data_IF_019394488656
#
_entry.id   IF_019394488656
#
_cell.length_a   1.000
_cell.length_b   1.000
_cell.length_c   1.000
_cell.angle_alpha   90.00
_cell.angle_beta   90.00
_cell.angle_gamma   90.00
#
_symmetry.space_group_name_H-M   'P 1'
#
loop_
_entity.id
_entity.type
_entity.pdbx_description
1 polymer ?
#
# COMPACT_ATOMS: atom_id res chain seq x y z
N UNK A 1 54.27 157.06 -7.34
CA UNK A 1 52.71 155.88 -7.12
C UNK A 1 52.87 155.28 -8.17
N UNK A 2 53.47 153.52 -8.12
CA UNK A 2 53.47 153.12 -9.14
C UNK A 2 53.39 151.41 -8.56
N UNK A 3 53.62 151.51 -7.13
CA UNK A 3 53.61 150.29 -6.56
C UNK A 3 53.16 149.40 -5.42
N UNK A 4 51.94 150.48 -4.97
CA UNK A 4 51.15 149.64 -4.05
C UNK A 4 49.72 148.89 -4.82
N UNK A 5 49.21 149.07 -6.13
CA UNK A 5 48.29 148.29 -7.08
C UNK A 5 48.99 146.93 -7.03
N UNK A 6 50.05 146.59 -7.16
CA UNK A 6 50.61 145.05 -7.83
C UNK A 6 50.43 144.09 -6.42
N UNK A 7 50.31 144.36 -5.53
CA UNK A 7 50.26 143.54 -4.17
C UNK A 7 48.88 142.75 -4.07
N UNK A 8 47.86 143.78 -4.29
CA UNK A 8 46.19 143.41 -4.13
C UNK A 8 45.96 142.26 -5.26
N UNK A 9 46.39 142.69 -6.30
CA UNK A 9 46.13 141.93 -7.60
C UNK A 9 47.06 140.41 -7.14
N UNK A 10 48.00 140.12 -6.95
CA UNK A 10 48.85 138.94 -6.19
C UNK A 10 48.16 138.17 -5.62
N UNK A 11 47.57 138.63 -4.67
CA UNK A 11 46.92 137.80 -3.75
C UNK A 11 45.74 137.22 -3.80
N UNK A 12 44.37 137.95 -4.90
CA UNK A 12 43.57 137.09 -5.74
C UNK A 12 43.86 136.35 -6.40
N UNK A 13 44.95 136.92 -7.36
CA UNK A 13 45.78 135.74 -8.43
C UNK A 13 45.80 134.43 -7.42
N UNK A 14 46.96 134.74 -6.40
CA UNK A 14 47.26 133.79 -5.66
C UNK A 14 45.77 133.00 -5.04
N UNK A 15 44.77 133.00 -4.46
CA UNK A 15 43.63 132.59 -4.09
C UNK A 15 42.98 131.46 -5.63
N UNK A 16 42.59 132.47 -6.24
CA UNK A 16 41.98 132.10 -8.04
C UNK A 16 43.50 130.78 -8.59
N UNK A 17 45.00 131.09 -8.42
CA UNK A 17 45.46 130.15 -8.80
C UNK A 17 45.64 128.66 -8.02
N UNK A 18 45.59 129.36 -6.93
CA UNK A 18 45.24 128.42 -5.35
C UNK A 18 44.48 127.01 -6.00
N UNK A 19 42.90 128.18 -6.36
CA UNK A 19 42.10 127.07 -6.24
C UNK A 19 42.07 126.44 -8.46
N UNK A 20 42.38 127.37 -8.74
CA UNK A 20 42.89 126.52 -10.23
C UNK A 20 43.95 125.56 -10.73
N UNK A 21 44.16 125.24 -9.59
CA UNK A 21 45.74 124.44 -9.37
C UNK A 21 44.84 123.21 -8.50
N UNK A 22 43.91 123.55 -7.34
CA UNK A 22 43.15 122.29 -6.72
C UNK A 22 42.19 122.49 -7.21
N UNK A 23 41.37 122.47 -8.28
CA UNK A 23 40.40 122.07 -8.86
C UNK A 23 40.34 120.65 -9.79
N UNK A 24 41.56 121.02 -10.44
CA UNK A 24 41.61 120.18 -11.57
C UNK A 24 42.80 118.44 -10.50
N UNK A 25 42.93 118.75 -9.39
CA UNK A 25 43.44 117.71 -8.84
C UNK A 25 42.39 117.49 -7.69
N UNK A 26 41.69 117.82 -7.42
CA UNK A 26 40.12 117.72 -6.72
C UNK A 26 39.36 116.68 -7.62
N UNK A 27 39.11 117.16 -8.99
CA UNK A 27 38.19 116.45 -9.98
C UNK A 27 39.13 115.13 -10.26
N UNK A 28 40.61 115.06 -10.22
CA UNK A 28 41.55 114.26 -10.61
C UNK A 28 40.97 112.72 -9.35
N UNK A 29 41.29 113.52 -8.28
CA UNK A 29 40.69 112.65 -6.97
C UNK A 29 39.21 111.81 -7.01
N UNK A 30 38.32 113.20 -7.03
CA UNK A 30 37.33 112.71 -7.74
C UNK A 30 36.87 111.29 -8.72
N UNK A 31 37.35 111.61 -9.62
CA UNK A 31 37.32 110.50 -10.88
C UNK A 31 38.01 109.29 -10.22
N UNK A 32 39.07 109.46 -9.86
CA UNK A 32 39.96 108.11 -8.90
C UNK A 32 39.18 107.43 -8.33
N UNK A 33 38.12 108.37 -7.27
CA UNK A 33 37.75 107.50 -6.32
C UNK A 33 36.23 107.09 -6.75
N UNK A 34 35.87 107.68 -7.92
CA UNK A 34 34.24 106.41 -8.62
C UNK A 34 35.05 105.95 -9.35
N UNK A 35 36.31 105.81 -10.20
CA UNK A 35 36.75 104.62 -10.63
C UNK A 35 37.21 103.10 -9.84
N UNK A 36 37.70 103.73 -8.50
CA UNK A 36 37.61 102.49 -7.65
C UNK A 36 36.34 102.77 -6.68
N UNK A 37 35.33 103.14 -6.66
CA UNK A 37 34.37 102.70 -6.18
C UNK A 37 33.74 101.81 -7.08
N UNK A 38 33.60 102.16 -9.05
CA UNK A 38 33.16 100.86 -9.45
C UNK A 38 33.71 99.74 -9.25
N UNK A 39 35.56 100.10 -10.00
CA UNK A 39 36.30 98.64 -9.70
C UNK A 39 35.65 97.90 -8.23
N UNK A 40 35.62 98.45 -7.16
CA UNK A 40 34.96 97.57 -5.83
C UNK A 40 33.64 97.14 -6.21
N UNK A 41 32.73 97.52 -6.86
CA UNK A 41 31.40 97.17 -7.13
C UNK A 41 31.59 95.81 -7.85
N UNK A 42 32.70 95.80 -9.34
CA UNK A 42 32.57 94.97 -10.08
C UNK A 42 33.49 93.94 -9.28
N UNK A 43 34.31 94.20 -8.07
CA UNK A 43 35.55 93.07 -7.72
C UNK A 43 33.84 92.31 -6.28
N UNK A 44 32.87 93.01 -6.20
CA UNK A 44 32.26 92.67 -4.82
C UNK A 44 31.09 91.61 -6.05
N UNK A 45 31.18 91.88 -7.02
CA UNK A 45 30.00 91.01 -8.40
C UNK A 45 30.52 89.92 -8.96
N UNK A 46 32.10 90.44 -9.23
CA UNK A 46 33.42 88.84 -9.46
C UNK A 46 33.08 88.26 -8.61
N UNK A 47 33.19 88.33 -6.82
CA UNK A 47 33.31 87.57 -5.74
C UNK A 47 32.22 86.84 -5.38
N UNK A 48 31.08 87.32 -5.78
CA UNK A 48 29.58 86.93 -5.31
C UNK A 48 29.06 85.73 -6.58
N UNK A 49 29.76 86.13 -8.22
CA UNK A 49 29.62 85.01 -8.91
C UNK A 49 30.55 83.91 -8.67
N UNK A 50 31.51 83.79 -8.12
CA UNK A 50 32.98 82.87 -7.79
C UNK A 50 31.65 82.44 -7.17
N UNK A 51 31.52 82.64 -6.06
CA UNK A 51 30.74 82.06 -4.54
C UNK A 51 29.75 81.49 -5.67
N UNK A 52 28.83 81.76 -6.04
CA UNK A 52 27.41 80.83 -6.22
C UNK A 52 28.14 80.07 -7.07
N UNK A 53 29.33 79.65 -7.97
CA UNK A 53 29.66 78.70 -8.85
C UNK A 53 30.38 77.80 -8.24
N UNK A 54 31.03 78.04 -6.90
CA UNK A 54 31.22 77.44 -5.53
C UNK A 54 30.37 76.39 -5.41
N UNK A 55 28.96 77.10 -4.55
CA UNK A 55 27.87 76.66 -4.18
C UNK A 55 27.57 75.45 -4.87
N UNK A 56 26.94 75.84 -6.36
CA UNK A 56 26.66 74.86 -7.66
C UNK A 56 27.99 73.45 -7.56
N UNK A 57 29.26 73.93 -8.10
CA UNK A 57 30.19 72.52 -7.48
C UNK A 57 30.15 71.65 -6.39
N UNK A 58 29.84 72.64 -5.14
CA UNK A 58 29.92 71.77 -4.30
C UNK A 58 28.54 70.71 -4.38
N UNK A 59 27.81 71.47 -4.57
CA UNK A 59 26.50 70.34 -4.81
C UNK A 59 26.39 69.53 -6.21
N UNK A 60 27.01 69.63 -7.16
CA UNK A 60 27.33 68.92 -7.87
C UNK A 60 28.27 67.81 -7.28
N UNK A 61 29.30 67.36 -6.63
CA UNK A 61 30.17 66.94 -5.84
C UNK A 61 29.07 66.12 -4.66
N UNK A 62 28.63 66.47 -4.34
CA UNK A 62 27.39 66.07 -2.94
C UNK A 62 26.84 64.85 -4.03
N UNK A 63 25.75 65.23 -5.11
CA UNK A 63 24.99 64.67 -6.06
C UNK A 63 26.02 63.32 -6.77
N UNK A 64 27.18 63.77 -7.22
CA UNK A 64 28.06 62.75 -7.56
C UNK A 64 28.50 62.03 -6.61
N UNK A 65 28.57 62.20 -5.37
CA UNK A 65 29.10 61.11 -4.11
C UNK A 65 27.88 60.13 -3.77
N UNK A 66 26.92 61.32 -3.96
CA UNK A 66 25.31 60.02 -3.68
C UNK A 66 25.35 59.20 -4.73
N UNK A 67 25.60 59.14 -5.75
CA UNK A 67 24.89 58.81 -7.08
C UNK A 67 26.33 57.62 -7.29
N UNK A 68 27.37 57.76 -6.67
CA UNK A 68 28.72 57.04 -6.43
C UNK A 68 28.36 55.41 -5.32
N UNK A 69 27.58 55.86 -4.35
CA UNK A 69 27.30 55.36 -3.27
C UNK A 69 25.91 54.38 -3.47
N UNK A 70 25.46 54.43 -4.71
CA UNK A 70 24.28 54.00 -4.68
C UNK A 70 24.67 53.10 -6.07
N UNK A 71 25.50 53.27 -7.28
CA UNK A 71 26.49 52.72 -7.66
C UNK A 71 26.63 51.33 -7.37
N UNK A 72 27.68 51.73 -5.87
CA UNK A 72 28.31 50.61 -5.34
C UNK A 72 27.60 49.61 -4.23
N UNK A 73 26.68 50.38 -3.99
CA UNK A 73 25.44 49.27 -3.61
C UNK A 73 24.57 48.55 -4.42
N UNK A 74 24.33 48.84 -5.53
CA UNK A 74 23.69 48.31 -6.67
C UNK A 74 24.66 46.90 -7.19
N UNK A 75 25.92 47.46 -7.24
CA UNK A 75 27.22 46.46 -7.79
C UNK A 75 27.33 45.57 -6.70
N UNK A 76 27.08 45.74 -5.36
CA UNK A 76 27.66 44.77 -4.27
C UNK A 76 25.90 43.45 -4.58
N UNK A 77 24.77 44.33 -4.82
CA UNK A 77 23.75 43.21 -5.05
C UNK A 77 24.03 42.52 -5.56
N UNK A 78 24.17 43.15 -7.21
CA UNK A 78 24.42 42.25 -8.72
C UNK A 78 25.36 41.75 -8.14
N UNK A 79 26.38 41.08 -7.18
CA UNK A 79 27.33 39.91 -7.23
C UNK A 79 26.39 39.34 -6.03
N UNK A 80 25.89 39.66 -5.32
CA UNK A 80 25.36 38.84 -4.31
C UNK A 80 23.85 37.26 -5.23
N UNK A 81 23.18 38.45 -6.12
CA UNK A 81 22.58 37.81 -6.80
C UNK A 81 23.09 36.59 -7.71
N UNK A 82 24.24 37.26 -8.49
CA UNK A 82 25.25 36.42 -9.36
C UNK A 82 25.61 35.35 -8.63
N UNK A 83 26.34 35.48 -7.48
CA UNK A 83 26.59 33.86 -6.26
C UNK A 83 25.61 33.12 -6.36
N UNK A 84 24.27 33.61 -6.07
CA UNK A 84 23.32 32.75 -5.93
C UNK A 84 22.30 32.29 -7.29
N UNK A 85 22.44 32.99 -7.83
CA UNK A 85 22.30 32.18 -9.63
C UNK A 85 22.79 31.42 -9.83
N UNK A 86 24.21 31.30 -9.53
CA UNK A 86 25.63 30.27 -9.66
C UNK A 86 25.49 29.05 -8.90
N UNK A 87 25.09 28.86 -7.71
CA UNK A 87 24.87 28.26 -6.62
C UNK A 87 23.46 27.09 -7.46
N UNK A 88 22.05 28.06 -7.69
CA UNK A 88 21.27 27.36 -7.87
C UNK A 88 20.95 26.98 -9.38
N UNK A 89 22.31 27.09 -10.21
CA UNK A 89 22.44 26.32 -11.56
C UNK A 89 23.05 24.81 -11.34
N UNK A 90 24.26 24.98 -10.12
CA UNK A 90 25.02 23.95 -9.80
C UNK A 90 23.81 22.50 -9.17
N UNK A 91 23.24 23.39 -8.04
CA UNK A 91 22.20 22.17 -7.85
C UNK A 91 21.25 21.81 -8.78
N UNK A 92 20.79 21.94 -9.75
CA UNK A 92 20.01 21.82 -10.54
C UNK A 92 20.46 20.93 -11.50
N UNK A 93 21.64 21.60 -11.80
CA UNK A 93 22.67 20.16 -12.37
C UNK A 93 22.61 19.10 -11.76
N UNK A 94 23.22 19.12 -10.57
CA UNK A 94 22.77 18.09 -9.66
C UNK A 94 21.83 16.78 -9.43
N UNK A 95 20.38 17.76 -9.60
CA UNK A 95 19.52 17.10 -9.60
C UNK A 95 18.47 16.61 -11.25
N UNK A 96 19.23 17.25 -12.25
CA UNK A 96 19.33 16.77 -13.37
C UNK A 96 19.83 15.27 -13.98
N UNK A 97 21.41 15.41 -13.23
CA UNK A 97 22.09 14.07 -13.19
C UNK A 97 21.27 12.48 -12.47
N UNK A 98 20.82 12.97 -11.60
CA UNK A 98 20.25 12.51 -10.26
C UNK A 98 18.70 11.84 -11.04
N UNK A 99 18.31 12.62 -12.19
CA UNK A 99 16.74 12.26 -12.19
C UNK A 99 17.37 11.46 -13.78
N UNK A 100 18.17 11.93 -14.76
CA UNK A 100 18.71 10.77 -15.19
C UNK A 100 18.89 9.68 -15.19
N UNK A 101 19.60 9.54 -13.95
CA UNK A 101 20.30 8.06 -13.57
C UNK A 101 18.84 7.31 -13.43
N UNK A 102 18.32 7.97 -12.60
CA UNK A 102 16.96 7.38 -12.15
C UNK A 102 15.96 6.69 -13.22
N UNK A 103 15.89 7.59 -14.08
CA UNK A 103 14.74 7.24 -15.35
C UNK A 103 15.96 6.21 -16.51
N UNK A 104 17.13 6.06 -16.32
CA UNK A 104 17.85 4.83 -16.53
C UNK A 104 17.50 4.07 -16.20
N UNK A 105 17.52 3.79 -14.74
CA UNK A 105 17.47 2.80 -13.96
C UNK A 105 16.09 1.97 -14.10
N UNK A 106 14.64 2.98 -13.80
CA UNK A 106 13.56 2.81 -14.12
C UNK A 106 13.59 1.88 -15.82
N UNK A 107 13.90 2.44 -16.88
CA UNK A 107 14.20 1.96 -18.06
C UNK A 107 14.36 0.76 -18.60
N UNK A 108 15.56 0.56 -17.69
CA UNK A 108 16.11 -1.24 -17.12
C UNK A 108 15.13 -1.82 -16.65
N UNK A 109 14.19 -1.41 -15.96
CA UNK A 109 13.26 -1.94 -14.91
C UNK A 109 12.07 -2.45 -15.86
N UNK A 110 11.57 -1.72 -16.33
CA UNK A 110 10.22 -1.77 -17.70
C UNK A 110 11.16 -2.93 -18.16
N UNK A 111 11.91 -2.71 -19.20
CA UNK A 111 12.88 -3.68 -20.37
C UNK A 111 12.41 -5.26 -19.26
N UNK A 112 12.86 -5.42 -18.11
CA UNK A 112 13.15 -6.78 -17.09
C UNK A 112 11.23 -7.31 -17.81
N UNK A 113 10.59 -6.40 -16.92
CA UNK A 113 9.34 -6.76 -16.66
C UNK A 113 8.74 -7.61 -18.11
N UNK A 114 8.88 -6.30 -18.97
CA UNK A 114 8.17 -6.66 -20.53
C UNK A 114 9.52 -8.09 -21.18
N UNK A 115 9.98 -8.76 -20.62
CA UNK A 115 10.61 -9.89 -20.96
C UNK A 115 9.95 -10.88 -19.88
N UNK A 116 10.04 -10.71 -18.61
CA UNK A 116 8.99 -11.43 -18.20
C UNK A 116 7.44 -12.12 -18.09
N UNK A 117 6.95 -10.92 -18.87
CA UNK A 117 5.58 -10.95 -19.09
C UNK A 117 5.46 -11.83 -20.48
N UNK A 118 6.66 -11.36 -21.79
CA UNK A 118 6.51 -12.74 -22.50
C UNK A 118 6.39 -13.89 -22.44
N UNK A 119 7.64 -14.36 -21.32
CA UNK A 119 8.11 -15.65 -21.15
C UNK A 119 6.80 -16.06 -20.11
N UNK A 120 6.01 -15.59 -19.11
CA UNK A 120 4.92 -15.64 -18.37
C UNK A 120 3.75 -16.17 -19.58
N UNK A 121 3.45 -15.23 -21.12
CA UNK A 121 2.53 -15.16 -22.17
C UNK A 121 2.74 -17.04 -23.03
N UNK A 122 4.16 -16.91 -23.14
CA UNK A 122 4.52 -18.13 -23.43
C UNK A 122 4.24 -19.93 -22.46
N UNK A 123 4.52 -19.62 -21.30
CA UNK A 123 4.33 -20.48 -20.63
C UNK A 123 2.67 -20.73 -20.25
N UNK A 124 1.87 -20.18 -20.24
CA UNK A 124 0.31 -19.80 -20.26
C UNK A 124 0.18 -20.45 -21.44
N UNK A 125 0.68 -19.71 -22.78
CA UNK A 125 -0.10 -20.83 -24.06
C UNK A 125 0.30 -22.29 -24.45
N UNK A 126 1.84 -22.40 -23.82
CA UNK A 126 2.37 -23.56 -24.32
C UNK A 126 0.97 -24.87 -22.57
N UNK A 127 0.86 -24.09 -21.51
CA UNK A 127 0.09 -25.22 -20.89
C UNK A 127 -1.20 -25.11 -21.40
N UNK A 128 -1.60 -24.15 -22.03
CA UNK A 128 -3.62 -24.29 -23.04
C UNK A 128 -3.28 -25.67 -24.02
N UNK A 129 -1.90 -25.38 -25.01
CA UNK A 129 -1.65 -26.88 -25.63
C UNK A 129 -1.64 -27.75 -25.21
N UNK A 130 -1.10 -28.30 -23.59
CA UNK A 130 -1.20 -29.48 -23.09
C UNK A 130 -1.87 -29.63 -22.50
N UNK A 131 -3.06 -29.18 -22.07
CA UNK A 131 -4.03 -29.20 -21.78
C UNK A 131 -5.04 -29.47 -22.71
N UNK A 132 -4.97 -29.07 -23.92
CA UNK A 132 -5.78 -29.59 -24.96
C UNK A 132 -5.21 -30.70 -25.73
N UNK A 133 -4.56 -30.83 -25.23
CA UNK A 133 -4.28 -32.59 -25.84
C UNK A 133 -4.28 -33.34 -24.33
N UNK A 134 -4.81 -32.93 -23.54
CA UNK A 134 -5.06 -34.32 -22.03
C UNK A 134 -6.46 -34.09 -22.88
N UNK A 135 -6.96 -36.02 -23.11
CA UNK A 135 -8.31 -36.47 -23.39
C UNK A 135 -8.81 -36.40 -21.64
N UNK A 136 -8.36 -35.95 -20.71
CA UNK A 136 -9.05 -36.55 -19.82
C UNK A 136 -9.96 -34.70 -19.64
N UNK A 137 -11.14 -35.24 -19.18
CA UNK A 137 -12.36 -34.33 -18.68
C UNK A 137 -12.69 -34.57 -17.01
N UNK A 138 -12.80 -33.08 -16.74
CA UNK A 138 -13.51 -32.93 -15.53
C UNK A 138 -14.89 -33.20 -14.76
N UNK A 139 -15.29 -34.62 -14.17
CA UNK A 139 -16.64 -35.23 -14.17
C UNK A 139 -17.36 -34.62 -13.56
N UNK A 140 -18.72 -34.79 -13.50
CA UNK A 140 -19.77 -33.94 -12.74
C UNK A 140 -19.94 -34.59 -11.48
N UNK A 141 -20.54 -33.79 -10.53
CA UNK A 141 -20.51 -34.39 -8.91
C UNK A 141 -21.13 -35.81 -9.51
N UNK A 142 -22.65 -36.02 -9.65
CA UNK A 142 -23.04 -37.72 -10.24
C UNK A 142 -21.85 -38.33 -10.93
N UNK A 143 -21.04 -38.29 -11.56
CA UNK A 143 -20.05 -38.57 -12.62
C UNK A 143 -18.97 -39.19 -11.47
N UNK A 144 -18.71 -38.12 -10.52
CA UNK A 144 -17.37 -38.52 -9.48
C UNK A 144 -18.14 -39.57 -8.55
N UNK A 145 -19.56 -39.40 -8.14
CA UNK A 145 -19.96 -40.12 -7.18
C UNK A 145 -20.22 -41.97 -7.74
N UNK A 146 -20.80 -42.02 -9.43
CA UNK A 146 -20.52 -43.31 -9.42
C UNK A 146 -19.21 -43.94 -9.94
N UNK A 147 -18.74 -42.89 -9.51
CA UNK A 147 -16.75 -43.71 -10.19
C UNK A 147 -16.41 -44.24 -8.59
N UNK A 148 -16.24 -43.26 -7.98
CA UNK A 148 -16.17 -43.83 -6.39
C UNK A 148 -16.84 -44.91 -5.61
N UNK A 149 -18.14 -45.09 -6.28
CA UNK A 149 -18.70 -45.78 -5.01
C UNK A 149 -18.32 -47.18 -6.53
N UNK A 150 -17.82 -47.70 -7.34
CA UNK A 150 -17.54 -48.41 -8.11
C UNK A 150 -16.18 -48.54 -7.88
N UNK A 151 -14.78 -47.76 -7.67
CA UNK A 151 -13.91 -48.07 -7.09
C UNK A 151 -13.72 -48.99 -5.78
N UNK A 152 -12.49 -49.17 -5.67
CA UNK A 152 -12.30 -50.04 -4.23
C UNK A 152 -11.42 -49.68 -3.84
N UNK A 153 -10.50 -48.95 -4.21
CA UNK A 153 -9.00 -47.99 -3.83
C UNK A 153 -8.67 -47.99 -1.80
N UNK A 154 -10.05 -47.80 -1.24
CA UNK A 154 -10.50 -47.59 0.18
C UNK A 154 -10.35 -48.72 0.28
N UNK A 155 -10.52 -49.66 0.07
CA UNK A 155 -10.30 -51.08 0.67
C UNK A 155 -8.79 -51.64 0.86
N UNK A 156 -8.32 -51.18 0.12
CA UNK A 156 -6.74 -51.31 0.16
C UNK A 156 -6.22 -51.22 1.53
N UNK A 157 -5.04 -52.36 2.04
CA UNK A 157 -4.84 -51.98 3.38
C UNK A 157 -3.83 -51.37 3.46
N UNK A 158 -4.14 -50.79 4.16
CA UNK A 158 -2.95 -49.72 4.79
C UNK A 158 -1.51 -50.04 5.16
N UNK A 159 -0.39 -50.10 5.05
CA UNK A 159 0.79 -50.44 5.28
C UNK A 159 1.45 -49.42 5.24
N UNK A 160 1.94 -48.88 6.82
CA UNK A 160 3.31 -48.12 7.25
C UNK A 160 4.13 -47.90 6.04
N UNK A 161 4.77 -47.29 5.99
CA UNK A 161 6.14 -46.87 5.01
C UNK A 161 6.16 -47.95 3.48
N UNK A 162 5.02 -48.64 3.45
CA UNK A 162 4.88 -49.30 2.07
C UNK A 162 3.87 -49.12 1.01
N UNK A 163 2.30 -48.74 1.97
CA UNK A 163 1.03 -48.19 1.25
C UNK A 163 0.66 -47.49 1.83
N UNK A 164 0.91 -45.97 1.95
CA UNK A 164 0.28 -44.81 2.71
C UNK A 164 -0.53 -44.13 2.06
N UNK A 165 -0.84 -43.20 2.63
CA UNK A 165 -2.10 -41.85 1.89
C UNK A 165 -0.94 -41.51 0.44
N UNK A 166 0.11 -41.63 0.12
CA UNK A 166 0.60 -41.58 -1.29
C UNK A 166 0.05 -42.01 -2.23
N UNK A 167 0.35 -43.72 -1.70
CA UNK A 167 -0.22 -44.72 -2.75
C UNK A 167 -1.78 -45.15 -2.94
N UNK A 168 -2.18 -44.46 -1.82
CA UNK A 168 -3.83 -44.13 -1.85
C UNK A 168 -4.40 -43.44 -3.01
N UNK A 169 -3.82 -42.26 -2.88
CA UNK A 169 -4.07 -40.87 -3.65
C UNK A 169 -3.62 -41.16 -5.23
N UNK A 170 -2.44 -42.07 -5.56
CA UNK A 170 -1.87 -42.20 -7.11
C UNK A 170 -2.77 -43.48 -7.54
N UNK A 171 -3.12 -44.09 -6.60
CA UNK A 171 -3.91 -45.37 -6.85
C UNK A 171 -5.20 -44.87 -7.49
N UNK A 172 -5.72 -44.19 -6.47
CA UNK A 172 -7.43 -43.28 -7.37
C UNK A 172 -7.11 -42.45 -8.32
N UNK A 173 -6.04 -41.96 -8.35
CA UNK A 173 -5.62 -40.76 -9.53
C UNK A 173 -5.10 -41.65 -11.37
N UNK A 174 -4.81 -42.79 -10.93
CA UNK A 174 -4.33 -43.71 -12.25
C UNK A 174 -5.69 -44.69 -12.33
N UNK A 175 -6.39 -44.68 -11.57
CA UNK A 175 -7.85 -45.38 -11.71
C UNK A 175 -8.76 -44.14 -12.49
N UNK A 176 -8.87 -43.26 -11.78
CA UNK A 176 -9.48 -41.82 -12.65
C UNK A 176 -9.15 -41.25 -13.74
N UNK A 177 -7.83 -41.95 -14.13
CA UNK A 177 -7.58 -41.16 -15.56
C UNK A 177 -8.00 -42.95 -16.94
N UNK A 178 -7.89 -43.87 -16.25
CA UNK A 178 -8.50 -44.91 -16.52
C UNK A 178 -9.52 -44.61 -17.46
N UNK A 179 -10.70 -44.31 -16.64
CA UNK A 179 -12.20 -43.74 -16.29
C UNK A 179 -12.16 -42.52 -17.34
N UNK A 180 -11.02 -41.98 -17.94
CA UNK A 180 -11.02 -40.18 -18.68
C UNK A 180 -11.36 -39.49 -17.97
N UNK A 181 -11.53 -39.53 -16.73
CA UNK A 181 -11.30 -38.01 -15.66
C UNK A 181 -10.22 -37.57 -15.44
N UNK A 182 -10.27 -36.29 -15.04
CA UNK A 182 -9.28 -35.71 -14.58
C UNK A 182 -9.48 -35.10 -13.05
N UNK A 183 -8.38 -35.35 -12.68
CA UNK A 183 -7.96 -35.25 -11.10
C UNK A 183 -6.53 -34.58 -10.83
N UNK A 184 -6.33 -34.26 -9.94
CA UNK A 184 -5.43 -34.20 -9.07
C UNK A 184 -4.58 -34.85 -7.74
N UNK A 185 -3.49 -34.71 -7.87
CA UNK A 185 -2.84 -35.61 -6.79
C UNK A 185 -2.84 -34.02 -5.82
N UNK A 186 -2.67 -33.87 -4.57
CA UNK A 186 -2.84 -32.95 -3.39
C UNK A 186 -1.86 -33.69 -2.62
N UNK A 187 -1.24 -32.86 -1.95
CA UNK A 187 0.02 -32.68 -1.00
C UNK A 187 -0.47 -31.79 0.13
N UNK A 188 -0.72 -31.97 1.62
CA UNK A 188 -1.40 -31.44 3.00
C UNK A 188 -0.69 -31.30 3.68
N UNK A 189 0.06 -30.05 4.00
CA UNK A 189 0.99 -30.15 5.09
C UNK A 189 0.73 -29.55 6.50
N UNK A 190 0.66 -30.26 7.60
CA UNK A 190 0.37 -30.04 8.65
C UNK A 190 1.23 -28.83 9.42
N UNK A 191 0.69 -27.82 10.50
CA UNK A 191 1.57 -26.77 11.62
C UNK A 191 2.46 -27.74 12.58
N UNK A 192 3.46 -27.66 12.85
CA UNK A 192 4.01 -27.88 14.03
C UNK A 192 4.58 -29.31 14.29
N UNK A 193 5.20 -29.69 12.83
CA UNK A 193 5.83 -31.19 12.99
C UNK A 193 6.87 -30.96 11.98
N UNK A 194 7.56 -31.88 12.67
CA UNK A 194 9.11 -31.98 11.85
C UNK A 194 8.88 -32.83 11.04
N UNK A 195 9.12 -32.95 9.58
CA UNK A 195 9.41 -33.59 8.76
C UNK A 195 8.85 -35.03 8.61
N UNK A 196 7.53 -35.38 7.81
CA UNK A 196 6.82 -36.30 7.61
C UNK A 196 5.94 -36.08 7.82
N UNK A 197 4.79 -35.26 8.48
CA UNK A 197 3.31 -35.64 8.88
C UNK A 197 2.35 -34.31 7.74
N UNK A 198 2.43 -35.05 6.71
CA UNK A 198 2.03 -35.02 5.32
C UNK A 198 1.27 -35.76 4.89
N UNK A 199 -0.10 -35.25 4.60
CA UNK A 199 -1.36 -35.93 4.05
C UNK A 199 -1.25 -36.09 2.56
N UNK A 200 -1.75 -36.81 1.61
CA UNK A 200 -2.01 -37.11 0.96
C UNK A 200 -3.64 -37.42 -0.23
N UNK A 201 -3.79 -37.02 -0.82
CA UNK A 201 -5.16 -37.27 -0.82
C UNK A 201 -5.88 -36.69 -3.13
N UNK A 202 -6.87 -36.59 -3.33
CA UNK A 202 -7.26 -36.18 -4.65
C UNK A 202 -8.33 -35.04 -4.80
N UNK A 203 -7.56 -34.12 -5.71
CA UNK A 203 -8.88 -33.23 -5.73
C UNK A 203 -9.88 -33.26 -7.50
N UNK A 204 -10.88 -33.05 -7.36
CA UNK A 204 -11.73 -33.00 -8.55
C UNK A 204 -12.09 -31.62 -8.76
N UNK A 205 -12.08 -31.44 -9.73
CA UNK A 205 -13.24 -30.27 -10.27
C UNK A 205 -13.92 -30.25 -11.42
N UNK A 206 -15.40 -30.12 -10.67
CA UNK A 206 -16.48 -30.54 -10.70
C UNK A 206 -17.46 -29.50 -11.63
N UNK A 207 -17.49 -29.28 -13.05
CA UNK A 207 -18.02 -28.07 -13.34
C UNK A 207 -19.80 -27.49 -12.95
N UNK A 208 -20.25 -28.67 -11.94
CA UNK A 208 -21.74 -28.30 -11.21
C UNK A 208 -21.27 -27.94 -9.66
N UNK A 209 -20.27 -28.33 -9.07
CA UNK A 209 -20.02 -28.46 -7.38
C UNK A 209 -18.75 -27.30 -7.35
N UNK A 210 -17.72 -27.37 -8.38
CA UNK A 210 -16.79 -26.97 -8.07
C UNK A 210 -15.66 -27.83 -7.55
N UNK A 211 -14.52 -27.17 -6.90
CA UNK A 211 -13.67 -28.02 -6.21
C UNK A 211 -14.12 -29.27 -5.35
N UNK A 212 -13.57 -30.25 -5.53
CA UNK A 212 -13.97 -31.20 -4.22
C UNK A 212 -12.79 -32.17 -3.80
N UNK A 213 -11.95 -32.30 -2.68
CA UNK A 213 -11.49 -33.41 -2.00
C UNK A 213 -11.73 -34.94 -1.65
N UNK A 214 -11.37 -35.26 -2.13
CA UNK A 214 -11.38 -37.13 -1.71
C UNK A 214 -10.39 -37.10 -1.34
N UNK A 215 -10.47 -37.88 -0.28
CA UNK A 215 -9.34 -39.08 0.97
C UNK A 215 -10.14 -40.33 1.08
N UNK A 216 -9.35 -40.86 0.15
CA UNK A 216 -9.72 -42.60 -0.17
C UNK A 216 -8.63 -43.73 0.55
N UNK A 217 -7.65 -42.34 1.86
CA UNK A 217 -7.42 -43.44 2.33
C UNK A 217 -7.83 -44.45 3.45
N UNK A 218 -7.36 -46.15 3.16
CA UNK A 218 -7.83 -47.02 3.55
C UNK A 218 -7.52 -47.38 5.11
N UNK A 219 -7.83 -47.93 5.60
CA UNK A 219 -7.44 -48.61 6.93
C UNK A 219 -6.57 -49.81 6.93
N UNK A 220 -5.67 -50.18 8.18
CA UNK A 220 -5.08 -51.44 8.37
C UNK A 220 -6.17 -52.88 8.65
N UNK A 221 -7.51 -52.59 8.60
CA UNK A 221 -8.24 -53.91 8.51
C UNK A 221 -9.39 -53.89 6.60
N UNK A 222 -8.78 -52.70 6.01
CA UNK A 222 -9.28 -52.63 4.55
C UNK A 222 -10.87 -52.16 4.59
N UNK A 223 -11.32 -51.77 5.54
CA UNK A 223 -12.38 -51.31 5.86
C UNK A 223 -12.58 -49.72 5.89
N UNK A 224 -11.79 -49.10 4.80
CA UNK A 224 -12.09 -47.91 4.22
C UNK A 224 -12.93 -47.49 3.72
N UNK A 225 -13.52 -46.11 3.77
CA UNK A 225 -14.30 -45.09 3.06
C UNK A 225 -14.17 -44.41 2.44
N UNK A 226 -14.73 -44.19 1.13
CA UNK A 226 -14.24 -43.16 0.53
C UNK A 226 -15.12 -41.41 1.81
N UNK A 227 -13.94 -40.77 1.75
CA UNK A 227 -14.24 -39.38 2.62
C UNK A 227 -14.38 -38.01 1.88
N UNK A 228 -14.98 -37.34 2.09
CA UNK A 228 -15.02 -35.80 1.23
C UNK A 228 -13.99 -34.68 2.86
N UNK A 229 -12.76 -34.79 2.06
CA UNK A 229 -11.67 -33.91 3.08
C UNK A 229 -12.22 -31.97 2.55
N UNK A 230 -12.24 -31.67 3.90
CA UNK A 230 -12.35 -30.54 4.09
C UNK A 230 -10.94 -29.80 4.39
N UNK A 231 -10.28 -29.04 3.77
CA UNK A 231 -8.75 -28.62 4.08
C UNK A 231 -9.15 -26.83 3.15
N UNK A 232 -8.25 -25.75 4.17
CA UNK A 232 -8.35 -24.61 4.56
C UNK A 232 -7.02 -24.50 5.20
N UNK A 233 -5.87 -23.34 4.62
CA UNK A 233 -5.04 -23.19 5.54
C UNK A 233 -5.09 -22.30 6.69
N UNK A 234 -4.72 -22.74 7.60
CA UNK A 234 -5.49 -22.82 9.49
C UNK A 234 -6.23 -22.71 9.72
N UNK A 235 -6.64 -24.28 8.86
CA UNK A 235 -8.06 -24.92 9.52
C UNK A 235 -7.65 -25.95 9.93
N UNK A 236 -8.02 -26.78 11.13
CA UNK A 236 -8.06 -28.35 11.33
C UNK A 236 -8.34 -28.87 9.67
N UNK A 237 -7.77 -29.95 9.60
CA UNK A 237 -7.92 -30.90 8.71
C UNK A 237 -9.45 -31.71 9.03
N UNK A 238 -10.54 -31.72 7.90
CA UNK A 238 -11.75 -32.29 8.07
C UNK A 238 -12.00 -33.16 7.06
N UNK A 239 -12.64 -34.26 7.84
CA UNK A 239 -12.87 -35.56 7.32
C UNK A 239 -14.36 -35.80 7.88
N UNK A 240 -15.31 -35.87 6.12
CA UNK A 240 -16.49 -36.36 6.62
C UNK A 240 -16.90 -37.44 5.22
N UNK A 241 -17.11 -39.06 5.70
CA UNK A 241 -17.52 -39.75 4.85
C UNK A 241 -18.33 -39.96 3.92
N UNK A 242 -18.19 -39.85 2.75
CA UNK A 242 -18.76 -39.78 1.65
C UNK A 242 -20.69 -39.99 1.24
N UNK A 243 -20.99 -40.86 2.35
CA UNK A 243 -22.63 -41.06 2.37
C UNK A 243 -22.70 -40.30 3.68
N UNK A 244 -21.78 -39.52 4.71
CA UNK A 244 -21.94 -38.28 5.94
C UNK A 244 -22.29 -37.00 5.10
N UNK A 245 -21.60 -36.67 3.42
CA UNK A 245 -21.83 -35.24 2.73
C UNK A 245 -23.77 -35.27 2.60
N UNK A 246 -24.63 -35.06 3.09
CA UNK A 246 -26.10 -34.46 3.26
C UNK A 246 -26.23 -32.99 2.37
N UNK A 247 -27.34 -32.92 1.91
CA UNK A 247 -27.95 -31.56 1.48
C UNK A 247 -29.27 -31.43 2.45
N UNK A 248 -29.91 -32.72 3.03
CA UNK A 248 -30.81 -32.87 3.95
C UNK A 248 -30.14 -33.31 5.13
N UNK A 249 -29.95 -32.53 6.43
CA UNK A 249 -29.57 -33.31 7.59
C UNK A 249 -30.62 -33.16 8.99
N UNK A 250 -30.35 -33.92 10.03
CA UNK A 250 -30.98 -33.78 10.88
C UNK A 250 -30.52 -32.57 12.02
N UNK A 251 -31.57 -31.74 12.26
CA UNK A 251 -31.29 -30.21 13.07
C UNK A 251 -31.01 -30.36 13.91
N UNK A 252 -30.15 -30.12 14.99
CA UNK A 252 -29.80 -30.07 15.82
C UNK A 252 -30.14 -29.11 16.73
N UNK A 253 -31.28 -29.39 17.52
CA UNK A 253 -32.32 -28.44 18.44
C UNK A 253 -31.32 -27.69 19.59
N UNK A 254 -31.55 -26.39 19.66
CA UNK A 254 -30.77 -25.77 20.22
C UNK A 254 -30.47 -26.66 22.13
N UNK A 255 -31.14 -27.73 21.99
CA UNK A 255 -31.12 -27.98 23.64
C UNK A 255 -30.87 -29.56 23.90
N UNK A 256 -29.54 -30.12 23.86
CA UNK A 256 -29.51 -31.38 23.89
C UNK A 256 -30.42 -32.23 24.95
N UNK A 257 -30.89 -31.39 25.91
CA UNK A 257 -31.69 -32.09 26.97
C UNK A 257 -33.22 -32.41 26.52
N UNK A 258 -33.41 -32.01 25.54
CA UNK A 258 -34.82 -31.75 24.80
C UNK A 258 -35.11 -32.53 23.20
N UNK A 259 -33.90 -33.62 23.50
CA UNK A 259 -33.81 -34.53 22.03
C UNK A 259 -34.51 -35.28 21.73
N UNK A 260 -35.37 -35.70 22.75
CA UNK A 260 -36.38 -36.64 22.59
C UNK A 260 -37.55 -36.40 21.93
N UNK A 261 -37.38 -34.95 21.47
CA UNK A 261 -38.85 -34.14 21.03
C UNK A 261 -38.51 -34.85 19.07
N UNK A 262 -39.61 -34.79 18.33
CA UNK A 262 -39.69 -35.12 16.80
C UNK A 262 -38.77 -34.45 16.02
N UNK A 263 -38.37 -35.36 15.80
CA UNK A 263 -36.96 -34.96 15.01
C UNK A 263 -37.47 -33.29 13.49
N UNK A 264 -35.89 -32.76 13.76
CA UNK A 264 -36.57 -31.44 12.46
C UNK A 264 -35.40 -31.93 11.29
N UNK A 265 -35.83 -31.86 9.80
CA UNK A 265 -34.62 -31.77 9.32
C UNK A 265 -34.51 -30.54 8.47
N UNK A 266 -33.36 -30.25 7.90
CA UNK A 266 -33.51 -29.01 7.36
C UNK A 266 -32.35 -29.11 6.01
N UNK A 267 -32.31 -28.11 5.21
CA UNK A 267 -31.43 -28.44 3.69
C UNK A 267 -30.28 -27.07 4.00
N UNK A 268 -29.09 -27.64 3.71
CA UNK A 268 -27.71 -26.93 3.57
C UNK A 268 -27.72 -25.54 2.43
N UNK A 269 -28.19 -24.56 2.77
CA UNK A 269 -27.93 -23.68 2.13
C UNK A 269 -26.67 -23.13 0.77
N UNK A 270 -25.19 -23.44 1.84
CA UNK A 270 -24.33 -23.53 1.37
C UNK A 270 -23.57 -24.20 0.26
N UNK A 271 -22.07 -24.02 -0.08
CA UNK A 271 -21.38 -25.39 -0.81
C UNK A 271 -21.39 -26.42 0.05
N UNK A 272 -21.82 -27.53 -0.01
CA UNK A 272 -21.61 -28.47 0.97
C UNK A 272 -19.97 -29.18 0.55
N UNK A 273 -19.23 -28.69 -0.40
CA UNK A 273 -17.51 -28.72 -0.40
C UNK A 273 -16.83 -27.55 0.27
N UNK A 274 -17.44 -26.82 0.91
CA UNK A 274 -17.00 -25.68 1.74
C UNK A 274 -16.80 -25.87 2.91
N UNK A 275 -15.27 -25.25 3.78
CA UNK A 275 -15.05 -25.71 4.62
C UNK A 275 -16.24 -25.23 5.92
N UNK A 276 -16.75 -24.58 5.80
CA UNK A 276 -18.53 -24.02 6.36
C UNK A 276 -19.53 -25.45 6.74
N UNK A 277 -19.44 -25.84 5.70
CA UNK A 277 -20.14 -27.54 5.52
C UNK A 277 -19.83 -28.05 7.25
N UNK A 278 -18.47 -28.36 6.68
CA UNK A 278 -17.51 -29.43 8.03
C UNK A 278 -18.22 -28.56 9.30
N UNK A 279 -17.55 -27.36 9.24
CA UNK A 279 -17.93 -26.44 10.51
C UNK A 279 -19.66 -26.67 11.40
N UNK A 280 -20.20 -27.02 9.95
CA UNK A 280 -21.34 -27.03 10.57
C UNK A 280 -21.42 -28.50 11.24
N UNK A 281 -21.40 -29.21 10.61
CA UNK A 281 -21.42 -30.73 10.53
C UNK A 281 -20.28 -31.47 12.18
N UNK A 282 -19.57 -30.57 12.29
CA UNK A 282 -19.04 -30.52 13.58
C UNK A 282 -19.62 -30.10 15.15
N UNK A 283 -20.75 -29.02 14.52
CA UNK A 283 -21.34 -28.85 15.37
C UNK A 283 -22.29 -29.69 15.45
N UNK A 284 -22.89 -30.77 14.84
CA UNK A 284 -23.53 -31.50 14.98
C UNK A 284 -23.21 -32.66 15.54
N UNK A 285 -22.03 -33.09 15.65
CA UNK A 285 -21.00 -34.00 16.05
C UNK A 285 -21.10 -33.82 17.49
N UNK A 286 -21.07 -32.16 17.87
CA UNK A 286 -20.64 -32.28 19.81
C UNK A 286 -22.17 -31.80 20.00
N UNK A 287 -23.37 -31.60 18.93
CA UNK A 287 -24.31 -31.69 19.57
C UNK A 287 -24.80 -33.30 20.38
N UNK A 288 -24.22 -33.92 19.30
CA UNK A 288 -24.71 -35.25 18.90
C UNK A 288 -23.98 -36.04 20.91
N UNK A 289 -22.64 -35.60 20.74
CA UNK A 289 -22.09 -35.92 22.40
C UNK A 289 -22.34 -35.71 23.66
N UNK A 290 -23.12 -34.52 23.30
CA UNK A 290 -23.73 -33.77 24.78
C UNK A 290 -25.32 -33.87 25.04
N UNK A 291 -26.03 -34.79 23.58
CA UNK A 291 -26.88 -35.28 23.98
C UNK A 291 -27.02 -36.94 24.30
N UNK A 292 -25.84 -37.64 24.18
CA UNK A 292 -25.36 -38.42 24.69
C UNK A 292 -25.35 -38.32 25.95
N UNK A 293 -24.81 -37.72 26.61
CA UNK A 293 -23.72 -37.10 27.97
C UNK A 293 -25.67 -36.96 29.03
N UNK A 294 -26.30 -35.68 28.10
CA UNK A 294 -27.81 -35.71 28.75
C UNK A 294 -28.53 -36.95 28.90
N UNK A 295 -28.67 -37.37 28.25
CA UNK A 295 -29.78 -38.77 27.50
C UNK A 295 -28.86 -40.03 28.71
N UNK A 296 -27.65 -39.77 29.18
CA UNK A 296 -27.40 -40.86 30.21
C UNK A 296 -27.57 -40.48 31.62
N UNK A 297 -27.36 -39.19 31.83
CA UNK A 297 -27.30 -38.26 32.84
C UNK A 297 -29.46 -38.57 33.38
N UNK A 298 -30.15 -38.46 31.78
CA UNK A 298 -31.69 -38.56 32.57
C UNK A 298 -31.77 -39.93 32.84
N UNK A 299 -31.40 -41.27 31.95
CA UNK A 299 -31.58 -42.50 32.73
C UNK A 299 -31.31 -42.73 33.74
N UNK A 300 -30.05 -42.54 34.29
CA UNK A 300 -29.43 -42.18 35.96
C UNK A 300 -30.09 -41.69 36.91
N UNK A 301 -31.05 -41.10 36.38
CA UNK A 301 -31.68 -39.51 37.32
C UNK A 301 -33.09 -40.97 37.07
N UNK A 302 -33.65 -41.20 36.59
CA UNK A 302 -34.69 -42.27 35.97
C UNK A 302 -34.22 -43.38 36.97
N UNK A 303 -33.78 -44.23 36.70
CA UNK A 303 -33.33 -45.01 37.49
C UNK A 303 -33.24 -44.97 38.92
N UNK A 304 -32.77 -43.61 39.67
CA UNK A 304 -33.17 -43.72 40.85
C UNK A 304 -34.39 -43.08 41.53
N UNK A 305 -35.41 -43.44 40.20
CA UNK A 305 -36.61 -42.96 40.66
C UNK A 305 -36.91 -41.19 40.46
N UNK A 306 -36.58 -40.34 39.71
CA UNK A 306 -37.00 -39.18 39.00
C UNK A 306 -38.07 -39.27 38.08
N UNK A 307 -38.74 -38.60 38.29
CA UNK A 307 -40.24 -38.21 37.28
C UNK A 307 -40.17 -37.65 36.12
N UNK A 308 -39.01 -36.62 36.19
CA UNK A 308 -38.40 -35.59 35.03
C UNK A 308 -38.59 -35.76 34.31
N UNK A 309 -38.38 -37.59 33.76
CA UNK A 309 -38.80 -38.07 32.03
C UNK A 309 -39.19 -39.27 32.37
N UNK A 310 -40.11 -39.68 30.88
CA UNK A 310 -40.88 -40.89 31.17
C UNK A 310 -40.23 -41.78 30.18
N UNK A 311 -40.57 -42.75 30.35
CA UNK A 311 -39.80 -43.68 29.66
C UNK A 311 -40.28 -43.57 28.33
N UNK A 312 -41.62 -43.07 27.70
CA UNK A 312 -41.36 -43.02 26.10
C UNK A 312 -40.71 -41.73 26.28
N UNK A 313 -40.31 -41.05 27.21
CA UNK A 313 -39.27 -39.81 26.35
C UNK A 313 -38.03 -40.07 26.19
N UNK A 314 -37.51 -41.20 26.85
CA UNK A 314 -36.55 -41.89 26.79
C UNK A 314 -35.64 -43.03 25.69
N UNK A 315 -36.94 -43.32 25.46
CA UNK A 315 -36.56 -44.20 24.26
C UNK A 315 -37.07 -43.58 22.99
N UNK A 316 -38.06 -42.17 23.00
CA UNK A 316 -37.75 -41.72 22.17
C UNK A 316 -35.96 -41.04 21.42
N UNK A 317 -35.58 -40.29 22.94
CA UNK A 317 -34.74 -40.19 22.57
C UNK A 317 -33.19 -40.63 22.13
N UNK A 318 -32.96 -42.25 22.67
CA UNK A 318 -32.36 -43.31 21.98
C UNK A 318 -32.40 -43.53 20.87
N UNK A 319 -33.98 -43.58 20.40
CA UNK A 319 -34.28 -43.72 19.22
C UNK A 319 -33.32 -42.28 17.88
N UNK A 320 -33.53 -41.29 18.74
CA UNK A 320 -33.12 -39.76 17.72
C UNK A 320 -31.55 -39.69 17.70
N UNK A 321 -31.08 -40.51 19.24
CA UNK A 321 -29.60 -40.75 19.08
C UNK A 321 -29.26 -41.48 17.94
N UNK A 322 -29.60 -42.50 17.51
CA UNK A 322 -29.74 -43.61 16.63
C UNK A 322 -30.03 -43.10 15.45
N UNK A 323 -30.88 -42.30 15.03
CA UNK A 323 -31.11 -41.13 13.91
C UNK A 323 -29.63 -40.13 13.19
N UNK A 324 -29.32 -40.11 14.97
CA UNK A 324 -28.77 -38.47 14.16
C UNK A 324 -26.97 -39.19 14.52
N UNK A 325 -26.94 -40.40 14.80
CA UNK A 325 -25.84 -41.54 14.80
C UNK A 325 -25.32 -41.68 12.88
N UNK A 326 -26.56 -41.86 12.75
CA UNK A 326 -26.84 -42.64 11.09
C UNK A 326 -26.89 -41.05 10.10
N UNK A 327 -27.01 -40.32 10.75
CA UNK A 327 -27.40 -38.91 9.77
C UNK A 327 -26.04 -38.24 9.85
N UNK A 328 -24.84 -38.60 10.78
CA UNK A 328 -23.74 -38.15 10.77
C UNK A 328 -22.45 -39.07 10.11
N UNK A 329 -22.86 -39.62 9.84
CA UNK A 329 -21.95 -41.52 9.62
C UNK A 329 -20.33 -41.58 10.77
N UNK A 330 -19.69 -42.19 10.43
CA UNK A 330 -18.48 -42.35 11.15
C UNK A 330 -17.80 -40.98 11.35
N UNK A 331 -17.57 -40.79 12.58
CA UNK A 331 -16.83 -39.73 13.04
C UNK A 331 -15.27 -39.62 13.08
N UNK A 332 -14.27 -38.44 12.72
CA UNK A 332 -13.25 -38.80 12.34
C UNK A 332 -12.78 -37.42 13.13
N UNK A 333 -11.59 -37.61 13.66
CA UNK A 333 -11.01 -36.59 14.24
C UNK A 333 -9.66 -35.84 13.57
N UNK A 334 -9.56 -34.37 13.36
CA UNK A 334 -8.50 -34.01 12.39
C UNK A 334 -6.97 -33.89 12.77
N UNK A 335 -6.30 -34.43 11.58
CA UNK A 335 -5.31 -35.20 11.65
C UNK A 335 -4.35 -34.45 12.15
N UNK A 336 -4.17 -32.69 11.61
CA UNK A 336 -3.74 -31.63 12.03
C UNK A 336 -4.20 -30.45 11.64
N UNK A 337 -3.71 -28.99 11.65
CA UNK A 337 -4.17 -27.78 11.14
C UNK A 337 -3.17 -27.36 9.98
N UNK A 338 -3.96 -27.60 8.61
CA UNK A 338 -3.45 -27.38 7.39
C UNK A 338 -2.38 -26.07 7.52
N UNK A 339 -1.27 -26.54 6.70
CA UNK A 339 0.19 -25.47 6.87
C UNK A 339 -0.12 -25.19 5.01
N UNK A 340 -0.04 -25.79 4.55
CA UNK A 340 0.23 -25.69 3.18
C UNK A 340 -0.74 -26.61 2.55
N UNK A 341 -0.83 -26.12 0.78
CA UNK A 341 -1.99 -27.39 0.17
C UNK A 341 -1.45 -26.78 -1.53
N UNK A 342 -1.05 -28.53 -1.69
CA UNK A 342 -0.49 -28.02 -3.40
C UNK A 342 -1.25 -29.01 -3.90
N UNK A 343 -1.32 -28.83 -5.30
CA UNK A 343 -2.37 -29.65 -6.29
C UNK A 343 -1.47 -29.76 -7.22
N UNK A 344 -1.30 -30.82 -8.02
CA UNK A 344 -0.70 -31.18 -8.65
C UNK A 344 -1.67 -31.62 -10.51
N UNK A 345 -2.56 -30.81 -10.95
CA UNK A 345 -2.78 -31.06 -11.93
C UNK A 345 -1.82 -31.59 -13.42
N UNK A 346 -2.90 -32.60 -14.22
CA UNK A 346 -2.12 -33.07 -15.31
C UNK A 346 -1.93 -31.95 -16.43
#
# INVERSE_FOLDING_TARGET
MKRALFGLLCFFVGLLVGFGTMWPRYQAAVNTARSLEVSGETLEASQAALQNKYEELDANYDELQSQYAQLQATHQSLIEDYERAEQELQEANRQLSQTKAQVTKLRKEIKGLEEELAGLKANYKNLLREIKRSTLKDPTWEELIQFLEADDTETLVYLPDEFDCVGFALTLRDRTWRRGFRCAFVEVEFEGTEYGNAHALTAFNTPDRGLIYVDDTGNSDGTGVDGIAYVEVGKPYGLISLKGVKEEYIDPYTRPEEFWKPLRRVRYAGNLFGYDYYTNWRQRVEFYRESIAAYNKAVAEYNRGSTRYSYSQLDSWSRNLDELEKDLGPIYEPLGVVKNIELYWN
#
